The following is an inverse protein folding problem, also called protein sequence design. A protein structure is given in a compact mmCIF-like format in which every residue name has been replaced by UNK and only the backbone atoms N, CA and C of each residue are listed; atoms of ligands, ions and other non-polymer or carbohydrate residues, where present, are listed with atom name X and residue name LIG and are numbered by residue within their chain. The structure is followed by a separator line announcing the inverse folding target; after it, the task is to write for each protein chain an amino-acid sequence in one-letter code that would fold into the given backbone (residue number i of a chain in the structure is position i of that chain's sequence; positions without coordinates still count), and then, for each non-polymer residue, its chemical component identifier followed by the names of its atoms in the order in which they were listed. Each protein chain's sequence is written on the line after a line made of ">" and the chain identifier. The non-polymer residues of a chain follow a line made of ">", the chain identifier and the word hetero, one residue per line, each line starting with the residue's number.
data_IF_336849086435
#
_entry.id   IF_336849086435
#
_cell.length_a   1.000
_cell.length_b   1.000
_cell.length_c   1.000
_cell.angle_alpha   90.00
_cell.angle_beta   90.00
_cell.angle_gamma   90.00
#
_symmetry.space_group_name_H-M   'P 1'
#
loop_
_entity.id
_entity.type
_entity.pdbx_description
1 polymer ?
#
# COMPACT_ATOMS: atom_id res chain seq x y z
N UNK A 1 -9.51 2.67 -6.52
CA UNK A 1 -10.34 3.80 -7.49
C UNK A 1 -8.97 4.58 -7.95
N UNK A 2 -8.45 4.77 -9.02
CA UNK A 2 -7.52 6.19 -9.51
C UNK A 2 -7.72 7.00 -9.56
N UNK A 3 -6.45 8.61 -9.35
CA UNK A 3 -6.54 9.43 -9.31
C UNK A 3 -5.78 9.98 -10.26
N UNK A 4 -6.16 11.36 -10.74
CA UNK A 4 -5.01 11.76 -11.92
C UNK A 4 -5.56 12.75 -12.05
N UNK A 5 -4.44 13.95 -11.62
CA UNK A 5 -4.87 15.38 -11.73
C UNK A 5 -3.86 16.01 -12.41
N UNK A 6 -4.12 16.64 -13.44
CA UNK A 6 -3.24 17.67 -14.72
C UNK A 6 -2.37 16.81 -15.35
N UNK A 7 -2.84 15.18 -16.00
CA UNK A 7 -2.52 14.47 -16.54
C UNK A 7 -1.15 13.70 -15.36
N UNK A 8 -1.17 13.85 -14.51
CA UNK A 8 -0.77 13.21 -13.65
C UNK A 8 -0.78 12.08 -12.67
N UNK A 9 -0.49 11.07 -12.35
CA UNK A 9 -0.76 10.11 -11.61
C UNK A 9 -1.00 10.86 -9.95
N UNK A 10 -1.85 11.02 -9.44
CA UNK A 10 -1.55 10.96 -7.72
C UNK A 10 -1.15 9.70 -7.46
N UNK A 11 -2.66 8.84 -7.46
CA UNK A 11 -2.23 7.71 -6.64
C UNK A 11 -3.35 6.42 -7.12
N UNK A 12 -3.62 5.89 -6.25
CA UNK A 12 -5.08 4.82 -6.20
C UNK A 12 -5.26 4.62 -4.74
N UNK A 13 -6.48 3.84 -4.55
CA UNK A 13 -7.23 3.12 -3.78
C UNK A 13 -7.45 1.60 -4.27
N UNK A 14 -6.52 0.27 -3.77
CA UNK A 14 -7.01 -1.38 -3.79
C UNK A 14 -7.46 -1.60 -2.78
N UNK A 15 -8.23 -2.38 -2.73
CA UNK A 15 -9.42 -3.20 -1.46
C UNK A 15 -9.24 -4.78 -2.27
N UNK A 16 -8.92 -5.73 -1.70
CA UNK A 16 -8.90 -6.85 -1.27
C UNK A 16 -9.63 -7.12 -0.79
N UNK A 17 -10.81 -8.10 -0.86
CA UNK A 17 -11.67 -8.78 0.31
C UNK A 17 -11.94 -10.47 -0.35
N UNK A 18 -12.47 -11.28 0.59
CA UNK A 18 -12.89 -12.77 -0.05
C UNK A 18 -13.71 -13.00 -1.09
N UNK A 19 -12.63 -13.68 -2.01
CA UNK A 19 -13.71 -14.43 -2.50
C UNK A 19 -14.50 -15.98 -2.92
N UNK A 20 -14.14 -16.46 -1.80
CA UNK A 20 -14.75 -17.77 -1.34
C UNK A 20 -14.00 -18.43 -0.12
N UNK A 21 -14.50 -19.20 0.66
CA UNK A 21 -13.56 -20.02 1.65
C UNK A 21 -12.73 -21.10 1.51
N UNK A 22 -11.60 -20.90 1.12
CA UNK A 22 -10.75 -21.83 1.50
C UNK A 22 -10.90 -22.86 2.98
N UNK A 23 -10.66 -24.08 2.89
CA UNK A 23 -10.82 -25.30 4.12
C UNK A 23 -9.70 -24.68 5.45
N UNK A 24 -8.64 -23.90 4.82
CA UNK A 24 -7.96 -22.99 5.77
C UNK A 24 -8.35 -22.09 6.68
N UNK A 25 -9.05 -21.70 6.42
CA UNK A 25 -9.32 -19.90 6.57
C UNK A 25 -8.61 -19.12 5.32
N UNK A 26 -8.26 -17.96 5.97
CA UNK A 26 -8.28 -16.56 4.78
C UNK A 26 -6.30 -16.53 5.50
N UNK A 27 -5.75 -16.36 4.22
CA UNK A 27 -4.33 -16.11 4.47
C UNK A 27 -3.86 -15.03 5.09
N UNK A 28 -2.69 -15.59 6.06
CA UNK A 28 -2.23 -14.66 7.13
C UNK A 28 -1.25 -13.34 6.07
N UNK A 29 -1.69 -12.26 6.50
CA UNK A 29 -0.99 -11.37 6.15
C UNK A 29 0.21 -10.76 6.15
N UNK A 30 1.54 -11.50 5.90
CA UNK A 30 2.43 -11.17 6.40
C UNK A 30 3.20 -9.67 6.65
N UNK A 31 2.37 -9.20 6.12
CA UNK A 31 2.61 -7.29 6.21
C UNK A 31 3.09 -7.06 8.19
N UNK A 32 1.39 -7.56 8.52
CA UNK A 32 1.12 -7.36 9.83
C UNK A 32 2.49 -7.79 11.12
N UNK A 33 3.08 -8.70 10.69
CA UNK A 33 4.44 -8.66 10.98
C UNK A 33 5.91 -8.28 10.33
N UNK A 34 5.84 -7.41 9.89
CA UNK A 34 7.22 -6.79 8.94
C UNK A 34 7.61 -6.12 10.20
N UNK A 35 8.75 -5.91 10.40
CA UNK A 35 9.71 -4.72 11.28
C UNK A 35 10.30 -4.10 10.91
N UNK A 36 10.84 -4.12 8.96
CA UNK A 36 11.32 -3.09 8.18
C UNK A 36 10.85 -2.49 6.97
N UNK A 37 9.27 -1.89 7.43
CA UNK A 37 8.75 -1.08 6.83
C UNK A 37 8.63 -0.31 8.01
N UNK A 38 8.47 0.94 7.17
CA UNK A 38 8.51 2.48 8.07
C UNK A 38 7.49 2.51 9.09
N UNK A 39 6.34 2.02 9.01
CA UNK A 39 5.63 2.17 10.36
C UNK A 39 4.34 0.89 10.31
N UNK A 40 4.67 0.34 11.61
CA UNK A 40 2.94 -0.83 11.37
C UNK A 40 2.78 -0.48 13.00
N UNK A 41 1.53 -0.46 12.89
CA UNK A 41 0.58 -0.68 14.57
C UNK A 41 -0.17 -1.95 14.31
N UNK A 42 0.21 -2.93 15.84
CA UNK A 42 -0.47 -4.37 15.42
C UNK A 42 -1.44 -4.86 16.28
N UNK A 43 -2.97 -4.76 16.09
CA UNK A 43 -3.56 -4.79 17.67
C UNK A 43 -4.16 -6.11 17.54
N UNK A 44 -3.88 -6.87 16.39
CA UNK A 44 -4.09 -8.27 16.42
C UNK A 44 -3.39 -9.14 15.39
N UNK A 45 -2.64 -10.00 15.62
CA UNK A 45 -2.27 -11.04 14.74
C UNK A 45 -1.99 -12.50 15.11
N UNK A 46 -3.40 -13.15 15.26
CA UNK A 46 -2.73 -14.71 16.00
C UNK A 46 -4.60 -15.54 15.81
N UNK A 47 -3.80 -16.54 15.21
CA UNK A 47 -4.65 -17.87 14.60
C UNK A 47 -5.46 -17.06 13.41
N UNK A 48 -6.97 -16.55 13.50
CA UNK A 48 -7.21 -16.02 11.87
C UNK A 48 -7.74 -14.73 12.04
N UNK A 49 -7.64 -14.02 13.08
CA UNK A 49 -7.76 -12.71 13.70
C UNK A 49 -6.18 -11.95 12.83
N UNK A 50 -6.35 -10.84 12.18
CA UNK A 50 -5.86 -9.71 12.07
C UNK A 50 -6.41 -8.50 11.94
N UNK A 51 -5.48 -7.88 13.00
CA UNK A 51 -5.75 -6.13 13.00
C UNK A 51 -4.43 -5.46 13.05
N UNK A 52 -4.10 -4.77 11.66
CA UNK A 52 -2.95 -3.92 11.80
C UNK A 52 -3.30 -2.92 10.30
N UNK A 53 -1.84 -1.64 10.71
CA UNK A 53 -2.02 -0.80 9.73
C UNK A 53 -0.75 -0.67 9.79
N UNK A 54 -0.47 -0.04 8.16
CA UNK A 54 1.36 0.56 8.60
C UNK A 54 1.39 1.16 6.91
N UNK A 55 2.51 1.57 7.42
CA UNK A 55 3.57 2.42 5.72
C UNK A 55 4.55 1.43 5.46
N UNK A 56 4.52 1.13 4.35
CA UNK A 56 5.67 0.95 3.33
C UNK A 56 5.65 1.87 2.09
N UNK A 57 6.97 1.51 1.16
CA UNK A 57 7.12 2.13 0.00
C UNK A 57 7.14 0.29 -0.71
N UNK A 58 6.14 0.59 -2.20
CA UNK A 58 6.66 -0.68 -3.08
C UNK A 58 7.17 -0.31 -4.33
N UNK A 59 8.10 -0.89 -4.79
CA UNK A 59 8.25 -0.86 -5.82
C UNK A 59 7.59 -1.52 -7.11
N UNK A 60 7.37 -0.59 -8.02
CA UNK A 60 6.36 -1.43 -9.47
C UNK A 60 7.35 -1.12 -10.25
N UNK A 61 7.53 -2.79 -10.26
CA UNK A 61 7.99 -3.61 -11.27
C UNK A 61 7.56 -2.97 -12.69
N UNK A 62 8.05 -3.16 -13.75
CA UNK A 62 7.67 -2.33 -15.05
C UNK A 62 6.91 -3.64 -16.01
N UNK A 63 7.08 -4.76 -15.70
CA UNK A 63 6.74 -6.14 -16.29
C UNK A 63 5.88 -6.87 -15.26
N UNK A 64 4.28 -6.10 -14.81
CA UNK A 64 3.30 -7.39 -14.06
C UNK A 64 2.82 -8.01 -15.53
N UNK A 65 2.54 -9.46 -15.11
CA UNK A 65 2.35 -10.96 -16.28
C UNK A 65 0.84 -10.25 -16.21
N UNK A 66 -0.13 -9.77 -14.83
CA UNK A 66 -1.14 -10.24 -14.48
C UNK A 66 -2.04 -9.51 -15.09
N UNK A 67 -2.85 -10.16 -15.76
CA UNK A 67 -4.05 -10.17 -16.61
C UNK A 67 -5.10 -10.47 -15.59
N UNK A 68 -5.86 -9.17 -15.65
CA UNK A 68 -7.43 -9.23 -14.27
C UNK A 68 -8.20 -10.04 -15.14
N UNK A 69 -9.13 -11.32 -14.71
CA UNK A 69 -9.96 -11.67 -15.12
C UNK A 69 -11.32 -10.75 -15.21
N UNK A 70 -11.44 -9.42 -14.48
CA UNK A 70 -12.73 -8.97 -14.78
C UNK A 70 -11.79 -7.06 -14.95
N UNK A 71 -12.35 -6.41 -15.95
CA UNK A 71 -11.70 -4.93 -16.35
C UNK A 71 -10.57 -5.04 -16.49
N UNK A 72 -9.84 -3.72 -16.32
CA UNK A 72 -7.94 -3.50 -17.20
C UNK A 72 -7.11 -3.34 -15.98
N UNK A 73 -5.94 -3.76 -16.27
CA UNK A 73 -5.04 -3.88 -14.99
C UNK A 73 -4.74 -2.38 -15.24
N UNK A 74 -4.38 -1.47 -13.84
CA UNK A 74 -4.50 -0.32 -13.36
C UNK A 74 -3.21 -0.07 -14.51
N UNK A 75 -2.07 -0.54 -14.81
CA UNK A 75 -1.47 -0.11 -16.07
C UNK A 75 -1.51 0.24 -17.14
N UNK A 76 -2.39 -0.79 -17.79
CA UNK A 76 -3.21 -0.67 -19.61
C UNK A 76 -4.09 0.40 -18.92
N UNK A 77 -4.77 1.00 -17.72
CA UNK A 77 -5.67 1.98 -17.51
C UNK A 77 -4.84 3.32 -17.83
N UNK A 78 -3.51 3.24 -17.38
CA UNK A 78 -2.53 4.45 -16.91
C UNK A 78 -1.49 4.43 -18.78
N UNK A 79 -1.79 3.05 -19.67
CA UNK A 79 -0.55 3.72 -20.45
C UNK A 79 -1.60 4.10 -21.56
N UNK A 80 -2.76 3.70 -21.16
CA UNK A 80 -3.94 3.97 -22.58
C UNK A 80 -4.18 5.78 -22.35
N UNK A 81 -3.52 6.39 -21.63
CA UNK A 81 -3.95 7.68 -21.61
C UNK A 81 -2.50 8.29 -21.63
N UNK A 82 -1.26 7.66 -21.39
CA UNK A 82 0.00 8.49 -21.76
C UNK A 82 0.69 8.73 -20.52
N UNK A 83 0.16 8.06 -19.73
CA UNK A 83 0.68 7.98 -18.07
C UNK A 83 1.44 6.85 -17.84
N UNK A 84 2.84 7.34 -17.71
CA UNK A 84 3.63 6.72 -16.91
C UNK A 84 3.46 6.35 -15.49
N UNK A 85 3.30 4.90 -14.60
CA UNK A 85 3.49 4.23 -13.37
C UNK A 85 4.49 4.81 -12.96
N UNK A 86 4.63 5.37 -11.90
CA UNK A 86 5.75 5.77 -11.09
C UNK A 86 6.55 4.46 -10.51
N UNK A 87 7.82 4.57 -10.75
CA UNK A 87 8.56 3.19 -9.78
C UNK A 87 8.39 3.22 -8.69
N UNK A 88 7.94 4.18 -7.74
CA UNK A 88 7.84 3.92 -6.50
C UNK A 88 6.53 4.33 -5.83
N UNK A 89 5.83 3.51 -5.02
CA UNK A 89 4.54 3.96 -4.35
C UNK A 89 4.90 4.20 -2.68
N UNK A 90 4.40 4.94 -2.24
CA UNK A 90 3.76 5.15 -0.58
C UNK A 90 2.90 4.46 -0.69
N UNK A 91 2.77 3.08 0.15
CA UNK A 91 1.48 2.04 0.41
C UNK A 91 1.25 2.36 1.74
N UNK A 92 0.23 2.93 1.85
CA UNK A 92 -0.83 2.75 3.02
C UNK A 92 -1.81 1.70 3.58
N UNK A 93 -1.71 0.46 4.35
CA UNK A 93 -1.95 -1.16 4.34
C UNK A 93 -2.78 -0.81 5.33
N UNK A 94 -4.50 -1.00 5.59
CA UNK A 94 -4.92 -1.36 6.69
C UNK A 94 -5.44 -2.98 5.98
N UNK A 95 -5.41 -4.24 6.91
CA UNK A 95 -5.70 -5.12 7.03
C UNK A 95 -6.61 -5.84 8.22
N UNK A 96 -7.61 -5.77 8.16
CA UNK A 96 -8.78 -6.20 8.98
C UNK A 96 -9.19 -7.72 8.58
N UNK A 97 -8.44 -9.42 9.28
CA UNK A 97 -9.43 -10.38 9.23
C UNK A 97 -10.14 -11.05 10.70
N UNK A 98 -10.90 -11.79 10.26
CA UNK A 98 -11.58 -12.71 11.50
C UNK A 98 -11.90 -14.18 11.14
N UNK A 99 -12.59 -14.62 11.45
CA UNK A 99 -12.94 -16.24 10.93
C UNK A 99 -13.95 -16.60 9.33
N UNK A 100 -14.48 -15.65 9.44
CA UNK A 100 -15.18 -15.64 7.86
C UNK A 100 -15.02 -14.07 7.32
N UNK A 101 -13.98 -13.51 7.32
CA UNK A 101 -13.88 -12.62 6.50
C UNK A 101 -12.57 -11.98 6.35
N UNK A 102 -11.69 -11.08 5.54
CA UNK A 102 -10.55 -10.09 5.75
C UNK A 102 -10.82 -9.03 4.61
N UNK A 103 -10.52 -8.37 5.11
CA UNK A 103 -10.23 -6.97 4.05
C UNK A 103 -8.68 -6.40 4.59
N UNK A 104 -8.39 -6.26 2.93
CA UNK A 104 -7.19 -5.45 2.65
C UNK A 104 -7.55 -3.85 2.40
N UNK A 105 -7.02 -2.77 2.65
CA UNK A 105 -7.66 -1.85 2.70
C UNK A 105 -5.94 -1.06 2.18
N UNK A 106 -5.78 -0.83 0.67
CA UNK A 106 -4.82 -0.34 0.32
C UNK A 106 -4.44 1.41 -0.31
N UNK A 107 -3.99 2.54 0.53
CA UNK A 107 -3.75 3.79 -0.41
C UNK A 107 -3.04 3.83 -0.81
N UNK A 108 -2.39 3.79 -2.25
CA UNK A 108 -1.22 4.20 -2.96
C UNK A 108 -1.04 5.46 -3.24
N UNK A 109 -0.09 5.95 -2.67
CA UNK A 109 -0.01 7.73 -3.12
C UNK A 109 1.66 7.41 -4.22
N UNK A 110 1.36 8.25 -5.39
CA UNK A 110 3.11 8.88 -5.68
C UNK A 110 3.74 9.65 -5.71
N UNK A 111 4.99 9.75 -4.97
CA UNK A 111 5.71 10.73 -4.22
C UNK A 111 6.15 11.73 -5.15
N UNK A 112 6.25 11.19 -6.46
CA UNK A 112 6.56 12.50 -7.64
C UNK A 112 5.79 13.55 -7.77
N UNK A 113 4.35 12.74 -7.38
CA UNK A 113 3.52 14.17 -7.51
C UNK A 113 3.50 15.53 -6.22
N UNK A 114 4.59 14.83 -5.38
CA UNK A 114 4.80 16.17 -3.97
C UNK A 114 6.05 16.23 -4.38
N UNK A 115 7.14 16.22 -5.54
CA UNK A 115 8.26 16.71 -5.85
C UNK A 115 9.11 15.97 -5.42
N UNK A 116 9.13 14.87 -4.90
CA UNK A 116 10.36 14.03 -4.66
C UNK A 116 10.49 12.91 -6.25
N UNK A 117 12.35 13.13 -6.46
CA UNK A 117 12.66 12.26 -7.57
C UNK A 117 12.60 10.95 -7.22
N UNK A 118 12.36 9.82 -7.99
CA UNK A 118 12.72 8.69 -7.96
C UNK A 118 14.00 8.20 -8.73
N UNK A 119 14.90 9.03 -8.71
CA UNK A 119 16.24 8.69 -9.59
C UNK A 119 17.35 7.86 -8.18
N UNK A 120 17.51 7.02 -8.93
CA UNK A 120 18.65 5.74 -7.95
C UNK A 120 17.96 4.68 -7.45
N UNK A 121 15.95 4.98 -7.77
CA UNK A 121 15.08 4.23 -7.00
C UNK A 121 15.50 2.45 -8.00
N UNK A 122 16.06 1.24 -7.36
CA UNK A 122 16.22 0.17 -8.04
C UNK A 122 15.66 -1.29 -7.11
N UNK A 123 15.69 -1.14 -6.25
CA UNK A 123 15.08 -2.36 -5.79
C UNK A 123 14.80 -1.76 -3.95
N UNK A 124 13.53 -2.73 -3.32
CA UNK A 124 13.17 -2.39 -2.35
C UNK A 124 14.31 -2.09 -0.97
N UNK A 125 14.54 -2.82 -0.81
CA UNK A 125 15.67 -3.19 0.10
C UNK A 125 16.83 -1.40 0.02
N UNK A 126 16.76 -1.11 -1.42
CA UNK A 126 18.15 0.04 -1.34
C UNK A 126 17.19 1.29 -2.17
N UNK A 127 15.86 1.40 -1.80
CA UNK A 127 15.17 2.56 -1.66
C UNK A 127 15.28 3.92 -1.11
N UNK A 128 15.65 4.63 -0.90
CA UNK A 128 15.65 5.66 -0.79
C UNK A 128 14.43 6.07 0.96
N UNK A 129 13.59 5.36 0.58
CA UNK A 129 11.91 5.24 1.31
C UNK A 129 12.05 3.97 2.09
N UNK A 130 12.91 3.12 2.27
CA UNK A 130 13.35 2.16 3.12
C UNK A 130 13.61 2.71 4.49
N UNK A 131 12.89 1.95 5.81
CA UNK A 131 13.34 2.09 6.62
C UNK A 131 14.59 2.48 7.64
N UNK A 132 15.35 2.08 6.94
CA UNK A 132 17.01 1.97 7.34
C UNK A 132 17.61 2.87 6.74
N UNK A 133 17.13 3.03 5.81
CA UNK A 133 17.28 4.50 4.89
C UNK A 133 16.99 6.14 4.68
N UNK A 134 15.67 6.23 5.28
CA UNK A 134 14.56 7.07 5.46
C UNK A 134 15.50 8.22 5.72
N UNK A 135 15.87 7.78 7.28
CA UNK A 135 16.83 8.49 8.27
C UNK A 135 17.60 9.61 7.60
N UNK A 136 18.22 9.65 6.65
CA UNK A 136 19.41 10.26 5.82
C UNK A 136 18.31 11.04 5.03
N UNK A 137 17.16 10.79 5.27
CA UNK A 137 16.59 11.95 4.10
C UNK A 137 14.99 12.64 5.15
N UNK A 138 15.79 13.85 5.50
CA UNK A 138 14.73 14.15 6.55
C UNK A 138 13.50 14.52 5.88
N UNK A 139 13.22 15.16 4.34
CA UNK A 139 12.24 15.14 3.66
C UNK A 139 11.48 14.77 3.49
N UNK A 140 11.74 13.20 3.19
CA UNK A 140 10.85 11.80 3.02
C UNK A 140 10.48 11.72 4.16
N UNK A 141 11.11 11.50 4.86
CA UNK A 141 10.75 11.36 6.66
C UNK A 141 9.47 11.96 6.90
N UNK A 142 9.64 13.28 6.87
CA UNK A 142 8.28 14.13 7.27
C UNK A 142 7.17 13.73 6.59
N UNK A 143 7.59 13.38 5.07
CA UNK A 143 6.62 13.09 3.62
C UNK A 143 5.49 11.97 4.63
N UNK A 144 6.44 10.78 5.37
CA UNK A 144 5.51 9.81 5.63
C UNK A 144 4.72 10.21 7.19
N UNK A 145 5.63 10.72 8.08
CA UNK A 145 4.63 11.22 8.77
C UNK A 145 3.28 11.86 8.75
N UNK A 146 3.43 13.16 7.59
CA UNK A 146 2.42 13.35 7.24
C UNK A 146 1.53 12.07 6.71
N UNK A 147 1.66 11.60 6.27
CA UNK A 147 0.61 10.33 6.03
C UNK A 147 0.31 9.81 6.83
N UNK A 148 1.37 9.25 7.67
CA UNK A 148 0.98 8.79 8.85
C UNK A 148 -0.62 9.17 9.12
N UNK A 149 -0.12 10.36 10.08
CA UNK A 149 -0.78 11.49 10.44
C UNK A 149 -2.25 11.58 10.06
N UNK A 150 -2.14 11.65 8.60
CA UNK A 150 -3.53 11.80 7.79
C UNK A 150 -4.23 10.82 7.78
N UNK A 151 -3.83 9.15 7.74
CA UNK A 151 -4.33 7.98 7.56
C UNK A 151 -4.65 7.60 9.20
N UNK A 152 -4.07 8.02 10.36
CA UNK A 152 -3.67 7.57 11.71
C UNK A 152 -5.41 7.36 12.19
N UNK A 153 -6.28 8.43 11.78
CA UNK A 153 -7.60 8.05 11.96
C UNK A 153 -8.65 7.34 11.26
N UNK A 154 -7.87 6.68 10.08
CA UNK A 154 -8.98 5.49 8.94
C UNK A 154 -8.68 4.70 9.78
N UNK A 155 -7.64 4.22 10.31
CA UNK A 155 -7.48 2.49 11.17
C UNK A 155 -8.82 2.38 12.09
N UNK A 156 -8.83 3.25 13.43
CA UNK A 156 -10.27 2.64 13.76
C UNK A 156 -11.21 2.96 13.33
N UNK A 157 -11.82 3.75 12.63
CA UNK A 157 -13.19 3.81 11.75
C UNK A 157 -13.26 2.26 11.14
N UNK A 158 -12.44 1.96 10.17
CA UNK A 158 -12.18 0.86 9.52
C UNK A 158 -12.47 -0.55 10.70
N UNK A 159 -11.54 -0.66 11.46
CA UNK A 159 -12.22 -0.92 12.56
C UNK A 159 -13.23 -1.91 13.30
N UNK A 160 -14.01 -0.55 13.61
CA UNK A 160 -14.98 -0.51 13.83
C UNK A 160 -16.20 -1.11 12.83
N UNK A 161 -15.49 -0.91 11.60
CA UNK A 161 -16.60 -1.10 10.67
C UNK A 161 -16.66 -2.55 10.38
N UNK A 162 -15.41 -3.18 10.44
CA UNK A 162 -15.36 -4.65 10.07
C UNK A 162 -15.73 -5.57 10.94
N UNK A 163 -16.41 -4.96 12.61
CA UNK A 163 -16.44 -6.05 13.33
C UNK A 163 -17.55 -6.55 13.30
#
# INVERSE_FOLDING_TARGET
>A
MANITNGKFLGHVSIGTNVDLGAGGWEFSRFCSRKDVYFIQTDAHYQREQACWGINHIIMEATSNYQPTHGKNIRQTLSELGIIIPKVMINTTFRFANDHSFITYEILLNPEYFGFSLEGESTWANSPWHKDLIMRTPERQKFLEQVKEQHAAFYPMLKNQFR
#
